data_IF_256278265034
#
_entry.id   IF_256278265034
#
_cell.length_a   1.000
_cell.length_b   1.000
_cell.length_c   1.000
_cell.angle_alpha   90.00
_cell.angle_beta   90.00
_cell.angle_gamma   90.00
#
_symmetry.space_group_name_H-M   'P 1'
#
loop_
_entity.id
_entity.type
_entity.pdbx_description
1 polymer ?
#
# COMPACT_ATOMS: atom_id res chain seq x y z
N UNK A 1 4.37 -7.16 -10.87
CA UNK A 1 5.64 -6.40 -11.24
C UNK A 1 5.75 -5.15 -11.67
N UNK A 2 5.48 -5.64 -13.19
CA UNK A 2 5.38 -4.18 -13.78
C UNK A 2 5.03 -2.87 -13.24
N UNK A 3 4.02 -3.10 -12.73
CA UNK A 3 3.33 -1.41 -11.96
C UNK A 3 4.16 -0.77 -11.00
N UNK A 4 5.04 -1.90 -10.12
CA UNK A 4 6.04 -1.59 -9.31
C UNK A 4 7.29 -1.51 -9.91
N UNK A 5 7.61 -1.86 -10.79
CA UNK A 5 8.95 -1.44 -11.21
C UNK A 5 8.19 0.02 -12.23
N UNK A 6 7.83 0.11 -12.75
CA UNK A 6 6.99 1.68 -13.08
C UNK A 6 7.62 2.55 -12.16
N UNK A 7 6.61 2.44 -11.43
CA UNK A 7 6.81 3.19 -10.01
C UNK A 7 7.91 3.45 -9.20
N UNK A 8 8.87 2.66 -9.34
CA UNK A 8 10.07 2.40 -9.04
C UNK A 8 11.23 3.50 -10.21
N UNK A 9 11.02 2.86 -11.22
CA UNK A 9 11.51 4.71 -12.54
C UNK A 9 11.39 5.80 -12.26
N UNK A 10 9.38 5.84 -11.87
CA UNK A 10 9.07 7.27 -11.81
C UNK A 10 9.97 7.99 -10.58
N UNK A 11 9.83 7.34 -9.39
CA UNK A 11 10.41 7.89 -8.11
C UNK A 11 12.16 7.83 -8.76
N UNK A 12 12.76 7.30 -9.35
CA UNK A 12 13.99 7.83 -9.67
C UNK A 12 14.65 8.71 -10.33
N UNK A 13 13.40 8.70 -11.25
CA UNK A 13 13.65 9.78 -12.71
C UNK A 13 12.94 11.34 -11.58
N UNK A 14 12.68 11.62 -10.65
CA UNK A 14 12.18 12.37 -9.57
C UNK A 14 13.93 13.00 -9.21
N UNK A 15 14.86 12.21 -9.01
CA UNK A 15 15.75 12.71 -8.77
C UNK A 15 16.27 13.05 -7.07
N UNK A 16 15.57 13.15 -6.71
CA UNK A 16 15.64 13.67 -4.82
C UNK A 16 15.41 14.45 -5.11
N UNK A 17 15.10 15.16 -5.99
CA UNK A 17 14.53 16.99 -5.64
C UNK A 17 13.28 17.65 -4.97
N UNK A 18 12.41 16.14 -4.83
CA UNK A 18 11.26 16.56 -4.45
C UNK A 18 11.45 16.00 -2.71
N UNK A 19 10.97 17.37 -2.35
CA UNK A 19 11.02 17.53 -0.62
C UNK A 19 10.25 16.36 -0.05
N UNK A 20 9.32 15.61 -0.57
CA UNK A 20 8.52 14.52 0.01
C UNK A 20 7.75 13.90 -1.20
N UNK A 21 8.18 12.57 -0.49
CA UNK A 21 7.35 11.79 -1.79
C UNK A 21 6.23 10.62 -1.42
N UNK A 22 4.78 11.46 -1.94
CA UNK A 22 3.79 10.01 -1.60
C UNK A 22 3.21 9.22 -2.42
N UNK A 23 3.26 8.11 -1.94
CA UNK A 23 2.92 7.04 -3.33
C UNK A 23 1.38 6.48 -2.68
N UNK A 24 0.36 7.01 -3.66
CA UNK A 24 -0.99 6.15 -3.13
C UNK A 24 -0.85 5.01 -4.12
N UNK A 25 -0.56 3.86 -3.58
CA UNK A 25 -1.15 2.43 -4.10
C UNK A 25 -2.63 2.20 -3.93
N UNK A 26 -3.37 1.94 -4.29
CA UNK A 26 -5.04 1.49 -3.92
C UNK A 26 -4.99 0.14 -3.60
N UNK A 27 -4.47 -0.79 -4.24
CA UNK A 27 -3.93 -2.44 -4.20
C UNK A 27 -2.39 -2.57 -3.78
N UNK A 28 -2.21 -2.89 -2.41
CA UNK A 28 -0.99 -3.48 -1.98
C UNK A 28 -0.41 -4.37 -2.51
N UNK A 29 0.38 -3.78 -3.27
CA UNK A 29 2.08 -5.29 -3.93
C UNK A 29 1.78 -6.29 -2.86
N UNK A 30 0.95 -7.23 -3.52
CA UNK A 30 1.86 -8.47 -2.75
C UNK A 30 0.23 -8.77 -1.16
N UNK A 31 -0.61 -7.68 -1.27
CA UNK A 31 -1.43 -7.42 -0.16
C UNK A 31 -2.82 -8.88 -0.01
N UNK A 32 -2.32 -9.99 -0.54
CA UNK A 32 -3.49 -11.12 -0.57
C UNK A 32 -2.51 -12.47 0.19
N UNK A 33 -1.08 -12.20 0.15
CA UNK A 33 -0.10 -12.95 0.98
C UNK A 33 0.25 -12.28 2.59
N UNK A 34 -0.07 -12.99 3.64
CA UNK A 34 -0.44 -12.23 4.75
C UNK A 34 0.69 -13.32 5.56
N UNK A 35 0.03 -14.34 5.50
CA UNK A 35 0.50 -15.91 6.50
C UNK A 35 1.15 -16.58 6.08
N UNK A 36 2.42 -16.65 6.07
CA UNK A 36 3.21 -18.16 5.80
C UNK A 36 2.79 -19.75 5.73
N UNK A 37 1.97 -19.92 4.67
CA UNK A 37 1.38 -21.21 4.58
C UNK A 37 2.29 -22.43 3.95
N UNK A 38 3.57 -21.58 3.39
CA UNK A 38 5.05 -22.96 3.42
C UNK A 38 5.91 -21.37 2.88
N UNK A 39 6.55 -21.89 1.41
CA UNK A 39 7.70 -20.87 1.31
C UNK A 39 7.07 -20.16 0.10
N UNK A 40 6.64 -19.09 1.12
CA UNK A 40 5.67 -17.71 0.26
C UNK A 40 6.50 -16.46 0.84
N UNK A 41 6.80 -16.16 -0.17
CA UNK A 41 8.00 -14.77 0.29
C UNK A 41 7.32 -13.22 0.65
N UNK A 42 8.08 -12.86 1.88
CA UNK A 42 7.66 -11.82 2.18
C UNK A 42 7.91 -10.36 1.06
N UNK A 43 6.85 -10.26 0.18
CA UNK A 43 7.46 -9.86 -0.98
C UNK A 43 6.86 -8.11 -0.72
N UNK A 44 5.23 -8.14 0.23
CA UNK A 44 5.14 -7.06 0.52
C UNK A 44 6.13 -6.23 1.31
N UNK A 45 6.51 -6.85 2.56
CA UNK A 45 7.73 -6.10 3.40
C UNK A 45 8.86 -5.75 2.82
N UNK A 46 9.80 -6.54 1.57
CA UNK A 46 10.57 -6.33 1.10
C UNK A 46 10.43 -5.09 0.39
N UNK A 47 9.36 -5.02 -0.78
CA UNK A 47 9.02 -4.14 -1.42
C UNK A 47 8.66 -2.50 -0.70
N UNK A 48 8.26 -2.50 0.30
CA UNK A 48 8.27 -1.31 1.36
C UNK A 48 9.34 -1.07 1.70
N UNK A 49 10.20 -2.07 2.03
CA UNK A 49 11.97 -1.47 2.35
C UNK A 49 13.02 -0.79 1.54
N UNK A 50 12.38 -1.46 0.27
CA UNK A 50 12.20 -0.48 -0.94
C UNK A 50 12.04 0.66 -1.28
N UNK A 51 10.94 0.69 -1.04
CA UNK A 51 10.84 2.29 -1.09
C UNK A 51 10.81 3.15 -0.29
N UNK A 52 11.08 3.14 0.97
CA UNK A 52 11.60 3.37 1.98
C UNK A 52 13.06 3.85 1.93
N UNK A 53 13.68 3.24 1.68
CA UNK A 53 15.49 3.03 0.71
C UNK A 53 15.35 4.08 -0.36
N UNK A 54 14.33 4.23 -1.11
CA UNK A 54 14.53 4.80 -2.32
C UNK A 54 13.85 6.26 -1.80
N UNK A 55 13.70 6.92 -0.53
CA UNK A 55 13.13 8.49 -0.10
C UNK A 55 11.84 8.26 -0.33
N UNK A 56 10.80 7.46 -0.39
CA UNK A 56 8.96 7.36 -0.38
C UNK A 56 9.01 7.54 1.48
N UNK A 57 8.31 8.76 1.64
CA UNK A 57 8.01 9.52 3.11
C UNK A 57 6.76 8.40 3.45
N UNK A 58 5.64 8.60 2.71
CA UNK A 58 4.16 7.86 3.09
C UNK A 58 3.71 7.21 1.94
N UNK A 59 2.95 6.03 2.24
CA UNK A 59 2.27 5.46 1.30
C UNK A 59 0.78 5.62 1.94
N UNK A 60 -0.47 5.66 0.64
CA UNK A 60 -1.63 5.58 1.46
C UNK A 60 -2.05 4.66 0.45
N UNK A 61 -3.04 3.61 1.34
CA UNK A 61 -3.19 2.73 0.60
C UNK A 61 -4.60 2.18 1.27
N UNK A 62 -5.63 1.33 0.13
CA UNK A 62 -7.17 0.82 0.96
C UNK A 62 -7.13 -0.72 0.63
N UNK A 63 -7.70 -0.56 2.15
CA UNK A 63 -8.27 -1.79 2.11
C UNK A 63 -6.80 -3.00 2.26
N UNK A 64 -5.50 -2.34 3.24
CA UNK A 64 -4.74 -3.27 3.55
C UNK A 64 -5.16 -4.68 4.39
N UNK A 65 -5.00 -5.54 3.59
CA UNK A 65 -5.38 -6.86 4.59
C UNK A 65 -4.62 -7.40 5.71
N UNK A 66 -3.27 -6.71 6.12
CA UNK A 66 -3.14 -7.08 7.87
C UNK A 66 -2.31 -5.82 7.65
N UNK A 67 -2.36 -4.47 8.76
CA UNK A 67 -2.11 -3.41 9.12
C UNK A 67 -0.62 -4.10 9.75
N UNK A 68 -0.79 -4.90 9.91
CA UNK A 68 1.14 -5.49 10.62
C UNK A 68 2.37 -5.17 9.80
N UNK A 69 1.92 -5.22 8.11
CA UNK A 69 3.19 -5.00 7.13
C UNK A 69 3.11 -3.49 7.40
N UNK A 70 2.56 -2.75 8.52
CA UNK A 70 3.14 -1.51 8.55
C UNK A 70 5.22 -1.62 9.85
N UNK A 71 4.91 -2.51 10.31
CA UNK A 71 6.16 -3.41 11.45
C UNK A 71 7.13 -3.51 10.02
N UNK A 72 7.38 -3.75 8.98
CA UNK A 72 8.43 -3.64 8.02
C UNK A 72 9.15 -2.22 7.85
N UNK A 73 8.17 -0.98 8.09
CA UNK A 73 8.68 0.37 8.16
C UNK A 73 8.31 1.33 8.76
N UNK A 74 8.51 1.18 10.15
CA UNK A 74 8.10 1.88 11.10
C UNK A 74 8.14 3.37 11.04
N UNK A 75 9.56 4.40 10.44
CA UNK A 75 10.04 5.33 9.99
C UNK A 75 8.96 6.15 9.24
N UNK A 76 8.10 5.33 7.95
CA UNK A 76 7.90 5.63 7.36
C UNK A 76 5.84 5.74 8.01
N UNK A 77 5.57 6.88 7.18
CA UNK A 77 3.86 7.07 6.60
C UNK A 77 3.27 5.73 6.35
N UNK A 78 2.04 5.46 6.61
CA UNK A 78 1.40 4.00 6.29
C UNK A 78 0.14 4.42 6.65
N UNK A 79 -0.70 4.97 5.60
CA UNK A 79 -2.01 5.14 5.72
C UNK A 79 -3.26 4.51 4.84
N UNK A 80 -3.87 3.55 5.89
CA UNK A 80 -4.49 2.47 5.33
C UNK A 80 -6.08 3.12 5.68
N UNK A 81 -6.60 3.42 4.58
CA UNK A 81 -8.10 3.81 4.55
C UNK A 81 -8.97 3.12 4.26
N UNK A 82 -9.81 2.46 5.03
CA UNK A 82 -10.99 1.70 4.49
C UNK A 82 -12.43 2.16 4.56
N UNK A 83 -12.90 2.10 3.14
CA UNK A 83 -13.70 2.05 2.60
C UNK A 83 -15.18 1.97 3.33
N UNK A 84 -15.33 1.91 4.49
CA UNK A 84 -16.48 1.36 5.55
C UNK A 84 -17.65 2.17 5.19
N UNK A 85 -17.29 3.62 5.07
CA UNK A 85 -18.54 4.10 5.07
C UNK A 85 -19.43 3.87 3.45
N UNK A 86 -18.65 3.91 2.48
CA UNK A 86 -18.81 4.09 0.84
C UNK A 86 -19.41 2.37 0.77
N UNK A 87 -19.01 1.90 1.51
CA UNK A 87 -19.95 0.33 1.39
C UNK A 87 -21.00 0.71 2.03
N UNK A 88 -21.20 1.12 3.35
CA UNK A 88 -23.07 0.91 3.80
C UNK A 88 -23.78 1.87 3.06
N UNK A 89 -22.73 3.52 2.94
CA UNK A 89 -23.67 3.95 1.55
C UNK A 89 -24.45 3.27 0.62
N UNK A 90 -23.55 2.53 -0.22
CA UNK A 90 -23.74 1.64 -1.11
C UNK A 90 -24.73 0.61 -0.70
N UNK A 91 -24.57 0.57 0.01
CA UNK A 91 -25.36 -1.06 0.50
C UNK A 91 -27.04 -0.09 0.58
N UNK A 92 -27.22 0.44 1.58
CA UNK A 92 -28.55 1.67 2.14
C UNK A 92 -29.14 2.25 0.73
N UNK A 93 -28.33 2.53 -0.34
CA UNK A 93 -28.55 2.81 -1.50
C UNK A 93 -29.36 2.10 -2.58
N UNK A 94 -28.49 0.83 -2.38
CA UNK A 94 -29.08 -0.02 -3.83
C UNK A 94 -29.99 -1.50 -3.12
N UNK A 95 -30.08 -1.29 -1.71
CA UNK A 95 -30.97 -1.89 -0.75
C UNK A 95 -31.87 -1.26 -0.02
N UNK A 96 -32.86 -0.55 -0.29
CA UNK A 96 -33.95 0.05 0.14
C UNK A 96 -34.20 -0.63 1.73
N UNK A 97 -34.22 -1.90 0.92
CA UNK A 97 -35.55 -2.57 2.24
C UNK A 97 -34.90 -3.24 3.65
N UNK A 98 -33.01 -2.61 3.57
CA UNK A 98 -32.14 -3.06 4.62
C UNK A 98 -32.44 -1.68 5.78
#
# INVERSE_FOLDING_TARGET
DDHFQDLKRIIQAAGGKADRINVIMPLLYGGRQHRRSYRESLDCACALQELQSMGVSNIVTFDAHDSRVQNAVPLMGFDNVMPYYQVLKALFNNFPDL
#
